data_IF_583355422400
#
_entry.id   IF_583355422400
#
_cell.length_a   1.000
_cell.length_b   1.000
_cell.length_c   1.000
_cell.angle_alpha   90.00
_cell.angle_beta   90.00
_cell.angle_gamma   90.00
#
_symmetry.space_group_name_H-M   'P 1'
#
loop_
_entity.id
_entity.type
_entity.pdbx_description
1 polymer ?
#
# COMPACT_ATOMS: atom_id res chain seq x y z
N UNK A 1 -29.94 -24.82 43.76
CA UNK A 1 -28.24 -24.98 43.65
C UNK A 1 -28.56 -24.18 42.18
N UNK A 2 -27.75 -22.82 42.24
CA UNK A 2 -27.55 -22.06 40.85
C UNK A 2 -26.58 -22.99 40.39
N UNK A 3 -26.67 -22.90 38.94
CA UNK A 3 -25.37 -23.48 38.50
C UNK A 3 -24.54 -22.66 38.06
N UNK A 4 -23.46 -22.40 39.03
CA UNK A 4 -22.74 -20.99 38.07
C UNK A 4 -22.14 -21.59 36.59
N UNK A 5 -22.39 -21.18 35.84
CA UNK A 5 -22.02 -21.28 34.52
C UNK A 5 -20.46 -20.53 34.28
N UNK A 6 -20.04 -21.70 34.20
CA UNK A 6 -18.02 -21.15 34.16
C UNK A 6 -17.78 -20.74 32.96
N UNK A 7 -17.46 -19.46 32.77
CA UNK A 7 -17.70 -18.27 32.40
C UNK A 7 -16.17 -18.87 31.86
N UNK A 8 -15.66 -19.67 30.42
CA UNK A 8 -14.98 -19.71 29.29
C UNK A 8 -14.17 -18.29 28.95
N UNK A 9 -12.79 -17.89 29.08
CA UNK A 9 -12.03 -16.96 28.59
C UNK A 9 -11.92 -17.15 27.38
N UNK A 10 -12.57 -15.89 26.43
CA UNK A 10 -12.42 -15.92 24.68
C UNK A 10 -11.11 -15.22 24.78
N UNK A 11 -10.31 -15.46 23.93
CA UNK A 11 -8.93 -14.93 22.99
C UNK A 11 -9.46 -14.42 21.92
N UNK A 12 -9.03 -13.77 21.12
CA UNK A 12 -8.61 -13.55 19.66
C UNK A 12 -7.21 -13.33 19.07
N UNK A 13 -7.50 -14.08 18.05
CA UNK A 13 -5.92 -14.28 17.09
C UNK A 13 -5.97 -13.70 15.86
N UNK A 14 -5.78 -12.66 14.62
CA UNK A 14 -5.14 -12.33 13.57
C UNK A 14 -4.57 -12.15 13.02
N UNK A 15 -3.72 -11.78 12.11
CA UNK A 15 -2.69 -11.51 11.39
C UNK A 15 -2.89 -10.54 10.03
N UNK A 16 -4.04 -10.54 9.52
CA UNK A 16 -4.25 -10.28 8.27
C UNK A 16 -5.07 -8.71 8.47
N UNK A 17 -4.29 -7.48 7.98
CA UNK A 17 -4.40 -6.11 8.48
C UNK A 17 -6.19 -5.73 8.45
N UNK A 18 -6.87 -5.67 7.91
CA UNK A 18 -8.47 -5.68 8.46
C UNK A 18 -8.78 -6.68 9.59
N UNK A 19 -8.38 -7.55 9.27
CA UNK A 19 -9.10 -8.50 10.36
C UNK A 19 -8.80 -8.32 11.63
N UNK A 20 -7.11 -7.67 11.84
CA UNK A 20 -6.38 -7.21 13.24
C UNK A 20 -6.67 -6.06 13.46
N UNK A 21 -7.51 -5.08 12.82
CA UNK A 21 -7.97 -3.53 12.99
C UNK A 21 -8.98 -4.02 13.89
N UNK A 22 -10.10 -5.10 12.98
CA UNK A 22 -11.52 -5.42 13.91
C UNK A 22 -10.80 -6.03 15.21
N UNK A 23 -9.79 -6.90 15.22
CA UNK A 23 -9.46 -7.86 16.43
C UNK A 23 -9.38 -6.54 17.72
N UNK A 24 -8.26 -5.49 17.37
CA UNK A 24 -8.40 -4.89 18.34
C UNK A 24 -9.27 -4.02 18.97
N UNK A 25 -10.02 -3.83 17.97
CA UNK A 25 -11.35 -3.00 18.27
C UNK A 25 -12.66 -3.80 18.67
N UNK A 26 -12.73 -4.76 18.70
CA UNK A 26 -13.52 -5.74 19.62
C UNK A 26 -13.07 -6.00 20.78
N UNK A 27 -11.92 -5.97 21.00
CA UNK A 27 -11.04 -6.38 22.16
C UNK A 27 -11.60 -4.79 22.92
N UNK A 28 -11.81 -3.83 22.30
CA UNK A 28 -12.03 -2.62 23.30
C UNK A 28 -13.52 -1.87 23.09
N UNK A 29 -13.79 -2.11 22.56
CA UNK A 29 -15.59 -2.41 22.41
C UNK A 29 -16.39 -3.37 23.48
N UNK A 30 -15.92 -4.09 23.21
CA UNK A 30 -16.19 -5.42 24.30
C UNK A 30 -15.28 -6.64 25.32
N UNK A 31 -14.91 -5.82 26.24
CA UNK A 31 -13.93 -6.32 27.13
C UNK A 31 -14.53 -7.26 27.92
N UNK A 32 -15.92 -7.11 27.78
CA UNK A 32 -16.79 -8.48 29.09
C UNK A 32 -16.93 -9.48 28.20
N UNK A 33 -16.89 -9.67 26.69
CA UNK A 33 -16.77 -10.45 26.02
C UNK A 33 -15.57 -11.16 25.71
N UNK A 34 -14.51 -10.24 24.96
CA UNK A 34 -12.82 -10.75 24.95
C UNK A 34 -11.99 -10.54 26.05
N UNK A 35 -11.54 -11.14 26.35
CA UNK A 35 -10.71 -11.30 27.49
C UNK A 35 -9.10 -10.88 27.28
N UNK A 36 -8.52 -11.43 26.21
CA UNK A 36 -7.26 -10.58 25.37
C UNK A 36 -7.61 -11.27 24.01
N UNK A 37 -6.88 -10.31 22.97
CA UNK A 37 -6.54 -10.18 22.18
C UNK A 37 -5.48 -9.83 21.23
N UNK A 38 -4.76 -11.05 20.01
CA UNK A 38 -3.47 -10.60 19.23
C UNK A 38 -4.09 -10.53 17.94
N UNK A 39 -3.06 -8.88 17.81
CA UNK A 39 -3.44 -8.04 16.48
C UNK A 39 -2.28 -7.93 15.80
N UNK A 40 -1.83 -8.78 15.00
CA UNK A 40 -0.34 -8.39 14.07
C UNK A 40 -0.84 -7.35 12.92
N UNK A 41 0.26 -6.57 12.94
CA UNK A 41 0.38 -5.61 11.93
C UNK A 41 -0.92 -5.00 12.00
N UNK A 42 -1.58 -4.39 12.44
CA UNK A 42 -2.98 -3.91 12.84
C UNK A 42 -2.79 -2.11 12.22
N UNK A 43 -3.09 -1.27 11.61
CA UNK A 43 -2.91 -0.36 11.26
C UNK A 43 -4.06 0.94 11.72
N UNK A 44 -3.54 0.53 13.33
CA UNK A 44 -5.20 1.05 13.70
C UNK A 44 -5.28 2.08 14.13
N UNK A 45 -3.84 3.41 13.50
CA UNK A 45 -3.29 4.49 13.79
C UNK A 45 -3.47 5.46 12.51
N UNK A 46 -3.47 4.81 11.28
CA UNK A 46 -3.74 5.43 9.91
C UNK A 46 -4.62 5.91 9.61
N UNK A 47 -5.26 6.74 10.48
CA UNK A 47 -6.61 7.48 10.06
C UNK A 47 -6.21 8.98 10.56
N UNK A 48 -7.08 9.52 10.17
CA UNK A 48 -7.29 11.23 9.94
C UNK A 48 -5.52 11.76 10.67
N UNK A 49 -5.21 12.35 11.38
CA UNK A 49 -3.67 13.09 11.61
C UNK A 49 -2.51 12.36 12.21
N UNK A 50 -3.16 11.20 12.62
CA UNK A 50 -2.24 10.29 14.03
C UNK A 50 -1.34 10.03 13.24
N UNK A 51 -0.66 9.30 12.04
CA UNK A 51 -0.14 8.76 11.60
C UNK A 51 0.39 9.67 9.99
N UNK A 52 1.44 9.92 9.88
CA UNK A 52 1.92 10.88 8.50
C UNK A 52 1.63 10.17 7.27
N UNK A 53 0.59 11.14 6.38
CA UNK A 53 -0.07 10.38 5.17
C UNK A 53 1.31 9.12 4.55
N UNK A 54 2.28 9.75 4.57
CA UNK A 54 3.89 9.37 3.53
C UNK A 54 4.20 8.19 4.22
N UNK A 55 3.90 7.81 5.36
CA UNK A 55 4.31 6.97 6.29
C UNK A 55 4.53 5.54 5.86
N UNK A 56 4.07 4.92 5.16
CA UNK A 56 4.16 3.90 4.53
C UNK A 56 5.21 3.74 3.25
N UNK A 57 5.13 4.85 2.31
CA UNK A 57 6.02 5.64 1.61
C UNK A 57 7.82 5.42 1.79
N UNK A 58 7.28 6.31 2.78
CA UNK A 58 8.88 6.40 3.42
C UNK A 58 9.54 4.67 4.10
N UNK A 59 8.45 3.88 4.51
CA UNK A 59 9.28 2.94 4.66
C UNK A 59 9.82 1.79 4.00
N UNK A 60 8.37 2.19 2.95
CA UNK A 60 9.03 1.54 1.88
C UNK A 60 10.80 1.91 1.17
N UNK A 61 10.73 3.31 0.71
CA UNK A 61 11.73 3.68 0.74
C UNK A 61 13.11 3.29 1.26
N UNK A 62 13.03 3.46 2.27
CA UNK A 62 14.07 2.79 3.47
C UNK A 62 14.39 1.37 3.07
N UNK A 63 13.77 0.71 3.17
CA UNK A 63 14.18 -1.33 2.91
C UNK A 63 14.55 -1.05 1.54
N UNK A 64 13.86 -0.53 0.43
CA UNK A 64 14.81 -0.28 -1.17
C UNK A 64 15.90 0.29 -1.12
N UNK A 65 16.11 1.29 -0.40
CA UNK A 65 17.23 1.98 -0.11
C UNK A 65 18.80 1.10 0.58
N UNK A 66 17.97 0.37 1.98
CA UNK A 66 19.21 -0.63 2.87
C UNK A 66 19.50 -1.72 1.63
N UNK A 67 18.58 -2.00 0.95
CA UNK A 67 18.98 -3.27 -0.30
C UNK A 67 20.33 -2.38 -1.06
N UNK A 68 19.52 -1.66 -1.58
CA UNK A 68 20.31 -0.88 -2.90
C UNK A 68 20.46 0.30 -2.96
N UNK A 69 21.33 1.35 -2.86
CA UNK A 69 21.17 2.31 -2.85
C UNK A 69 21.32 2.60 -4.81
N UNK A 70 21.14 1.97 -5.54
CA UNK A 70 21.59 1.93 -7.03
C UNK A 70 20.43 1.44 -7.26
N UNK A 71 19.65 0.97 -6.77
CA UNK A 71 18.08 0.65 -7.27
C UNK A 71 17.27 1.20 -6.95
N UNK A 72 17.57 2.27 -5.61
CA UNK A 72 16.75 3.45 -4.94
C UNK A 72 16.98 3.99 -6.06
N UNK A 73 17.67 4.79 -6.58
CA UNK A 73 18.49 5.88 -7.08
C UNK A 73 17.44 5.19 -8.91
N UNK A 74 17.83 4.48 -9.10
CA UNK A 74 16.66 4.37 -10.28
C UNK A 74 15.75 4.49 -10.52
N UNK A 75 15.32 3.79 -9.43
CA UNK A 75 13.29 3.87 -9.40
C UNK A 75 13.12 5.16 -9.14
N UNK A 76 13.53 6.18 -8.50
CA UNK A 76 13.75 7.37 -8.35
C UNK A 76 13.90 8.55 -9.59
N UNK A 77 14.52 8.18 -10.14
CA UNK A 77 14.96 8.93 -11.69
C UNK A 77 13.94 8.36 -12.66
N UNK A 78 13.66 7.23 -12.34
CA UNK A 78 12.67 6.60 -13.39
C UNK A 78 11.10 7.42 -13.45
N UNK A 79 10.65 8.14 -12.74
CA UNK A 79 9.67 8.81 -12.57
C UNK A 79 9.57 9.83 -13.91
N UNK A 80 10.97 10.58 -13.46
CA UNK A 80 11.22 11.87 -14.42
C UNK A 80 11.16 11.59 -16.08
N UNK A 81 12.24 10.51 -16.07
CA UNK A 81 12.44 9.79 -17.70
C UNK A 81 10.84 9.31 -18.17
N UNK A 82 10.11 8.89 -17.26
CA UNK A 82 9.07 8.31 -18.22
C UNK A 82 7.84 9.45 -18.14
N UNK A 83 7.62 10.83 -17.11
CA UNK A 83 7.29 11.94 -17.65
C UNK A 83 7.89 12.23 -19.18
N UNK A 84 9.79 12.24 -19.39
CA UNK A 84 10.21 12.94 -20.07
C UNK A 84 9.86 12.35 -21.77
N UNK A 85 9.82 10.81 -21.38
CA UNK A 85 9.14 9.69 -22.97
C UNK A 85 7.86 10.09 -23.16
N UNK A 86 6.86 10.14 -22.20
CA UNK A 86 5.51 10.67 -22.39
C UNK A 86 5.36 11.82 -23.11
N UNK A 87 6.21 12.85 -23.20
CA UNK A 87 5.98 14.07 -23.68
C UNK A 87 6.68 14.42 -25.21
N UNK A 88 7.34 13.12 -25.53
CA UNK A 88 7.33 13.09 -26.80
C UNK A 88 6.79 11.99 -27.74
N UNK A 89 7.08 13.03 -29.15
CA UNK A 89 6.20 11.73 -30.42
C UNK A 89 6.21 10.40 -29.95
N UNK A 90 5.46 9.54 -30.23
CA UNK A 90 4.81 7.96 -30.05
C UNK A 90 5.51 7.84 -28.47
N UNK A 91 5.92 8.55 -27.49
CA UNK A 91 6.08 8.50 -26.27
C UNK A 91 5.62 6.97 -25.75
N UNK A 92 4.12 6.92 -25.47
CA UNK A 92 3.49 5.93 -25.28
C UNK A 92 3.27 4.26 -25.83
N UNK A 93 4.05 4.36 -27.27
CA UNK A 93 4.39 3.28 -27.82
C UNK A 93 5.76 2.84 -27.30
N UNK A 94 6.44 3.81 -27.05
CA UNK A 94 7.83 3.66 -26.44
C UNK A 94 7.99 2.71 -25.37
N UNK A 95 7.10 3.48 -24.10
CA UNK A 95 6.51 3.26 -22.73
C UNK A 95 5.53 1.75 -22.83
N UNK A 96 5.39 1.90 -23.51
CA UNK A 96 4.67 0.38 -23.98
C UNK A 96 5.80 -0.93 -24.23
N UNK A 97 6.96 -0.52 -24.98
CA UNK A 97 7.76 -1.40 -25.77
C UNK A 97 8.70 -1.53 -24.39
N UNK A 98 9.71 -0.81 -23.76
CA UNK A 98 10.00 -0.62 -22.73
C UNK A 98 9.32 -1.59 -21.39
N UNK A 99 8.30 -1.43 -21.13
CA UNK A 99 7.71 -1.96 -20.45
C UNK A 99 7.06 -3.69 -21.10
N UNK A 100 6.84 -3.76 -22.03
CA UNK A 100 6.18 -4.78 -22.52
C UNK A 100 5.17 -4.88 -22.46
N UNK A 101 4.34 -3.76 -22.30
CA UNK A 101 2.72 -3.92 -21.63
C UNK A 101 1.56 -4.74 -22.86
N UNK A 102 0.78 -5.38 -21.55
CA UNK A 102 -0.19 -6.73 -22.89
C UNK A 102 -1.11 -5.59 -23.33
N UNK A 103 -1.60 -4.59 -23.00
CA UNK A 103 -2.58 -3.27 -23.26
C UNK A 103 -1.96 -2.03 -23.66
N UNK A 104 -2.51 -1.09 -24.77
CA UNK A 104 -1.92 -0.23 -24.69
C UNK A 104 -1.65 0.75 -23.63
N UNK A 105 -1.01 2.06 -23.22
CA UNK A 105 -1.29 2.37 -21.98
C UNK A 105 -1.45 3.98 -22.54
N UNK A 106 -2.59 4.17 -21.92
CA UNK A 106 -3.88 5.46 -22.03
C UNK A 106 -2.95 6.57 -21.33
N UNK A 107 -2.25 6.38 -20.50
CA UNK A 107 -1.78 7.53 -19.44
C UNK A 107 -0.03 7.29 -18.74
N UNK A 108 0.44 8.24 -18.46
CA UNK A 108 1.43 7.77 -17.67
C UNK A 108 1.51 7.50 -16.48
N UNK A 109 0.13 7.83 -15.96
CA UNK A 109 -0.60 7.34 -14.55
C UNK A 109 -1.06 6.56 -14.12
N UNK A 110 -1.69 5.70 -15.15
CA UNK A 110 -1.63 3.82 -15.36
C UNK A 110 -0.06 3.31 -14.77
N UNK A 111 1.06 3.39 -15.57
CA UNK A 111 1.92 3.09 -15.82
C UNK A 111 2.59 3.22 -14.10
N UNK A 112 2.57 4.34 -13.72
CA UNK A 112 3.21 5.22 -12.53
C UNK A 112 2.31 4.37 -11.29
N UNK A 113 1.00 4.45 -11.53
CA UNK A 113 0.19 3.77 -10.03
C UNK A 113 0.11 2.65 -9.85
N UNK A 114 0.83 1.65 -11.05
CA UNK A 114 1.10 0.10 -11.34
C UNK A 114 2.13 0.05 -10.91
N UNK A 115 3.46 0.53 -10.79
CA UNK A 115 4.77 0.42 -11.02
C UNK A 115 5.08 0.83 -9.04
N UNK A 116 3.95 2.16 -8.25
CA UNK A 116 4.11 2.34 -6.71
C UNK A 116 3.31 1.42 -6.27
N UNK A 117 2.46 0.22 -6.83
CA UNK A 117 1.70 -0.75 -5.85
C UNK A 117 2.75 -1.89 -6.57
N UNK A 118 3.55 -2.12 -6.82
CA UNK A 118 4.71 -3.48 -7.33
C UNK A 118 5.53 -2.65 -6.32
N UNK A 119 6.33 -1.48 -6.04
CA UNK A 119 7.26 -1.07 -5.35
C UNK A 119 6.41 -1.27 -3.11
N UNK A 120 5.26 -0.59 -3.16
CA UNK A 120 4.51 -1.15 -1.78
C UNK A 120 4.01 -3.13 -1.68
N UNK A 121 3.82 -3.42 -2.41
CA UNK A 121 3.61 -4.59 -2.23
C UNK A 121 4.92 -5.45 -2.10
N UNK A 122 6.09 -5.48 -3.18
CA UNK A 122 7.09 -5.40 -2.32
C UNK A 122 7.85 -5.68 -0.79
N UNK A 123 7.10 -4.57 -0.17
CA UNK A 123 7.35 -5.01 1.52
C UNK A 123 6.38 -5.19 1.98
N UNK A 124 5.50 -5.28 1.79
CA UNK A 124 3.71 -5.62 2.72
C UNK A 124 4.11 -6.83 2.31
N UNK A 125 4.29 -7.72 0.73
CA UNK A 125 4.28 -9.26 1.65
C UNK A 125 5.98 -9.77 1.32
N UNK A 126 6.76 -9.01 1.98
CA UNK A 126 8.24 -9.44 1.61
C UNK A 126 7.95 -10.74 3.10
N UNK A 127 8.50 -11.56 2.64
CA UNK A 127 8.56 -12.77 3.85
C UNK A 127 10.15 -13.48 3.34
N UNK A 128 10.15 -13.95 4.65
CA UNK A 128 11.80 -14.46 4.44
C UNK A 128 12.13 -15.91 4.08
N UNK A 129 11.04 -16.06 2.65
CA UNK A 129 11.19 -17.51 2.13
C UNK A 129 11.23 -16.62 0.57
N UNK A 130 10.80 -15.64 0.20
CA UNK A 130 10.48 -14.81 -0.80
C UNK A 130 10.76 -13.50 -0.76
N UNK A 131 12.02 -12.78 -0.60
CA UNK A 131 12.22 -11.46 -0.33
C UNK A 131 11.92 -10.48 -1.37
N UNK A 132 10.61 -10.10 -2.02
CA UNK A 132 10.30 -8.66 -2.97
C UNK A 132 11.55 -8.15 -3.85
N UNK A 133 11.94 -7.48 -2.46
CA UNK A 133 11.91 -5.90 -2.95
C UNK A 133 13.85 -6.69 -3.05
N UNK A 134 14.35 -7.42 -2.72
CA UNK A 134 15.63 -8.38 -3.23
C UNK A 134 15.40 -9.03 -4.74
N UNK A 135 14.54 -9.27 -5.07
CA UNK A 135 14.38 -10.01 -6.59
C UNK A 135 13.95 -8.42 -7.55
N UNK A 136 13.74 -7.54 -7.06
CA UNK A 136 13.47 -6.25 -8.13
C UNK A 136 14.30 -5.54 -8.08
N UNK A 137 15.44 -5.29 -7.01
CA UNK A 137 16.45 -5.06 -7.02
C UNK A 137 17.55 -5.38 -7.46
N UNK A 138 18.02 -6.77 -7.28
CA UNK A 138 18.72 -7.58 -8.13
C UNK A 138 18.37 -7.87 -9.99
N UNK A 139 17.44 -7.60 -10.13
CA UNK A 139 16.96 -7.16 -11.43
C UNK A 139 17.36 -5.71 -11.95
N UNK A 140 17.00 -4.61 -11.15
CA UNK A 140 17.51 -3.60 -11.63
C UNK A 140 18.78 -3.24 -11.51
N UNK A 141 20.00 -4.04 -10.64
CA UNK A 141 21.19 -3.98 -10.86
C UNK A 141 22.16 -4.78 -11.56
N UNK A 142 21.30 -5.89 -11.82
CA UNK A 142 21.65 -6.90 -12.88
C UNK A 142 21.66 -6.30 -14.21
N UNK A 143 21.52 -5.78 -15.07
CA UNK A 143 20.77 -5.22 -16.32
C UNK A 143 22.30 -4.79 -16.74
N UNK A 144 22.82 -4.80 -17.89
CA UNK A 144 24.08 -4.78 -18.70
C UNK A 144 24.12 -3.63 -18.85
N UNK A 145 25.55 -3.30 -18.18
CA UNK A 145 26.33 -1.65 -18.29
C UNK A 145 25.63 -1.22 -19.48
N UNK A 146 25.47 0.16 -19.50
CA UNK A 146 24.52 0.84 -20.54
C UNK A 146 23.14 0.68 -20.91
N UNK A 147 22.25 0.32 -20.00
CA UNK A 147 21.29 0.19 -20.22
C UNK A 147 20.75 1.11 -19.53
N UNK A 148 19.44 1.93 -20.82
CA UNK A 148 18.92 3.11 -19.71
C UNK A 148 17.80 3.11 -18.96
N UNK A 149 17.53 3.66 -17.56
CA UNK A 149 16.94 4.04 -16.66
C UNK A 149 15.54 3.41 -16.77
N UNK A 150 15.12 3.17 -17.51
CA UNK A 150 13.26 2.63 -17.96
C UNK A 150 13.44 1.39 -18.24
N UNK A 151 14.63 0.71 -19.10
CA UNK A 151 15.31 -0.69 -19.28
C UNK A 151 15.48 -1.44 -17.99
N UNK A 152 16.17 -0.29 -17.30
CA UNK A 152 16.46 -1.23 -15.66
C UNK A 152 15.28 -1.44 -14.59
N UNK A 153 14.40 -0.46 -14.64
CA UNK A 153 13.35 -0.70 -14.29
C UNK A 153 12.12 -1.85 -14.51
N UNK A 154 11.87 -1.96 -15.60
CA UNK A 154 11.08 -2.55 -16.51
C UNK A 154 11.71 -3.67 -16.23
N UNK A 155 13.07 -3.99 -16.23
CA UNK A 155 13.33 -5.71 -15.52
C UNK A 155 12.93 -5.81 -13.97
N UNK A 156 13.15 -4.99 -13.25
CA UNK A 156 12.35 -4.80 -11.92
C UNK A 156 11.21 -5.19 -12.05
N UNK A 157 10.27 -4.58 -12.67
CA UNK A 157 8.79 -4.73 -13.08
C UNK A 157 8.67 -6.32 -12.95
N UNK A 158 9.35 -7.06 -14.15
CA UNK A 158 9.24 -7.70 -14.42
C UNK A 158 9.64 -9.34 -13.80
N UNK A 159 10.14 -9.17 -12.77
CA UNK A 159 11.18 -9.61 -11.72
C UNK A 159 9.90 -9.54 -10.25
N UNK A 160 9.05 -8.26 -10.12
CA UNK A 160 8.32 -8.62 -9.21
C UNK A 160 6.56 -9.14 -9.19
N UNK A 161 6.29 -9.03 -7.75
CA UNK A 161 4.79 -9.88 -7.62
C UNK A 161 4.41 -9.62 -9.10
N UNK A 162 4.03 -8.44 -9.24
CA UNK A 162 2.79 -8.08 -10.50
C UNK A 162 3.20 -7.71 -11.46
N UNK A 163 4.76 -8.51 -11.74
CA UNK A 163 5.36 -8.75 -13.43
C UNK A 163 4.47 -9.92 -14.10
N UNK A 164 5.23 -9.88 -15.05
CA UNK A 164 4.30 -10.73 -15.96
C UNK A 164 4.27 -12.42 -15.73
N UNK A 165 4.66 -12.81 -14.92
CA UNK A 165 4.75 -13.65 -14.02
C UNK A 165 5.10 -14.98 -15.31
N UNK A 166 6.18 -14.96 -15.63
CA UNK A 166 6.72 -15.81 -17.27
C UNK A 166 5.82 -15.89 -18.39
N UNK A 167 4.83 -14.94 -18.36
CA UNK A 167 4.21 -14.62 -19.40
C UNK A 167 4.84 -13.40 -20.45
N UNK A 168 4.19 -13.31 -21.81
CA UNK A 168 5.18 -12.53 -22.85
C UNK A 168 4.64 -11.14 -22.49
N UNK A 169 3.62 -10.55 -21.85
CA UNK A 169 3.91 -9.13 -21.79
C UNK A 169 3.36 -8.51 -20.07
N UNK A 170 3.48 -7.73 -19.43
CA UNK A 170 2.94 -7.47 -18.32
C UNK A 170 1.78 -6.46 -18.59
N UNK A 171 0.61 -7.30 -17.63
CA UNK A 171 -0.67 -6.16 -17.54
C UNK A 171 -0.84 -5.28 -16.47
N UNK A 172 -0.50 -4.10 -16.96
CA UNK A 172 -0.65 -2.74 -15.96
C UNK A 172 -1.80 -2.71 -15.69
N UNK A 173 -2.30 -2.62 -14.58
CA UNK A 173 -3.30 -2.27 -14.40
C UNK A 173 -3.94 -0.21 -13.69
N UNK A 174 -4.54 0.75 -13.91
CA UNK A 174 -4.97 1.25 -12.94
C UNK A 174 -5.57 1.13 -11.51
N UNK A 175 -5.08 1.94 -10.31
CA UNK A 175 -6.81 1.16 -9.63
C UNK A 175 -7.47 2.59 -9.63
N UNK A 176 -8.95 2.17 -9.85
CA UNK A 176 -9.91 2.78 -9.67
C UNK A 176 -10.81 2.38 -8.80
N UNK A 177 -11.29 2.88 -8.04
CA UNK A 177 -12.55 2.19 -7.12
C UNK A 177 -13.59 1.55 -7.82
N UNK A 178 -13.86 0.49 -7.21
CA UNK A 178 -14.52 -0.40 -8.10
C UNK A 178 -15.82 -0.30 -7.14
N UNK A 179 -16.97 -0.34 -7.52
CA UNK A 179 -18.56 -0.07 -6.90
C UNK A 179 -19.00 -1.75 -6.30
N UNK A 180 -18.23 -2.83 -7.04
CA UNK A 180 -18.40 -4.19 -6.47
C UNK A 180 -17.38 -4.60 -5.51
N UNK A 181 -16.66 -3.90 -5.64
CA UNK A 181 -15.33 -4.20 -4.10
C UNK A 181 -15.76 -3.68 -2.82
N UNK A 182 -16.27 -4.51 -1.95
CA UNK A 182 -16.47 -4.27 -0.48
C UNK A 182 -15.67 -3.36 0.22
N UNK A 183 -13.88 -3.59 -0.24
CA UNK A 183 -13.04 -2.53 0.89
C UNK A 183 -13.05 -1.12 -0.10
N UNK A 184 -13.61 -1.17 -1.56
CA UNK A 184 -13.38 0.36 -1.78
C UNK A 184 -14.74 0.98 -1.12
N UNK A 185 -15.54 -0.06 -1.26
CA UNK A 185 -16.98 0.58 0.20
C UNK A 185 -16.49 0.91 1.11
N UNK A 186 -16.10 0.34 1.65
CA UNK A 186 -15.28 0.37 3.25
C UNK A 186 -14.12 1.59 3.40
N UNK A 187 -13.67 1.70 2.84
CA UNK A 187 -12.82 3.01 2.29
C UNK A 187 -13.85 4.46 1.95
N UNK A 188 -14.72 4.14 0.98
CA UNK A 188 -15.50 5.15 0.68
C UNK A 188 -16.56 5.79 1.77
N UNK A 189 -16.45 4.78 3.02
CA UNK A 189 -17.57 5.29 4.07
C UNK A 189 -16.95 5.18 5.41
N UNK A 190 -16.28 4.41 6.09
CA UNK A 190 -15.78 4.45 7.38
C UNK A 190 -14.30 4.34 7.38
N UNK A 191 -13.63 3.34 6.55
CA UNK A 191 -12.27 3.20 6.60
C UNK A 191 -11.33 3.99 5.75
N UNK A 192 -11.34 5.74 6.11
CA UNK A 192 -10.89 6.16 5.02
C UNK A 192 -9.49 6.48 5.33
N UNK A 193 -8.51 5.77 4.75
CA UNK A 193 -7.43 5.75 5.01
C UNK A 193 -6.68 6.87 4.58
N UNK A 194 -5.65 7.96 5.17
CA UNK A 194 -5.25 8.84 4.45
C UNK A 194 -3.99 9.14 3.85
N UNK A 195 -3.73 7.72 3.20
CA UNK A 195 -2.55 7.06 2.26
C UNK A 195 -1.77 8.02 1.35
N UNK A 196 -1.02 8.77 1.48
CA UNK A 196 -0.17 9.43 -0.13
C UNK A 196 1.03 9.64 0.28
N UNK A 197 1.90 9.93 -1.44
CA UNK A 197 3.25 9.63 -1.40
C UNK A 197 3.95 10.75 -0.83
N UNK A 198 4.70 11.67 0.01
CA UNK A 198 5.69 12.27 0.61
C UNK A 198 6.26 13.12 -0.90
N UNK A 199 6.68 14.07 -0.35
CA UNK A 199 7.22 15.12 -1.69
C UNK A 199 8.95 14.24 -1.60
N UNK A 200 9.95 15.23 -1.51
CA UNK A 200 11.53 15.11 -2.26
C UNK A 200 11.96 13.37 -0.58
N UNK A 201 11.65 13.60 -0.09
CA UNK A 201 11.40 12.25 1.01
C UNK A 201 11.62 11.32 0.81
N UNK A 202 10.77 10.40 -0.44
CA UNK A 202 10.63 9.05 -0.80
C UNK A 202 11.27 9.25 -2.01
N UNK A 203 11.47 7.68 -2.79
CA UNK A 203 11.49 6.75 -3.55
C UNK A 203 10.39 7.53 -4.88
N UNK A 204 9.30 7.24 -4.61
CA UNK A 204 7.99 7.81 -5.48
C UNK A 204 8.06 9.31 -6.01
N UNK A 205 6.92 9.72 -6.53
CA UNK A 205 6.59 10.85 -7.02
C UNK A 205 5.79 11.27 -6.22
N UNK A 206 5.79 12.15 -6.20
CA UNK A 206 4.89 13.14 -4.95
C UNK A 206 3.21 13.37 -5.28
N UNK A 207 2.38 12.55 -4.80
CA UNK A 207 1.25 12.31 -4.83
C UNK A 207 0.10 12.08 -3.53
N UNK A 208 0.53 13.59 -2.83
CA UNK A 208 -0.22 13.30 -1.51
C UNK A 208 -1.54 13.59 -1.36
N UNK A 209 -2.66 12.73 -0.29
CA UNK A 209 -3.52 12.34 -0.06
C UNK A 209 -4.18 13.59 -0.05
N UNK A 210 -5.65 13.96 -1.11
CA UNK A 210 -6.40 14.73 -1.11
C UNK A 210 -7.75 14.01 -0.88
N UNK A 211 -8.59 14.49 0.13
CA UNK A 211 -9.89 14.23 0.57
C UNK A 211 -10.86 14.87 0.09
N UNK A 212 -10.65 15.96 -0.87
CA UNK A 212 -11.56 16.30 -1.65
C UNK A 212 -11.57 15.79 -2.81
N UNK A 213 -10.62 15.30 -3.27
CA UNK A 213 -10.83 14.30 -4.70
C UNK A 213 -11.28 13.04 -4.16
N UNK A 214 -10.20 12.11 -3.08
CA UNK A 214 -10.93 11.27 -2.45
C UNK A 214 -12.61 11.18 -2.17
N UNK A 215 -13.47 12.41 -1.66
CA UNK A 215 -15.10 12.37 -1.68
C UNK A 215 -15.56 12.68 -2.84
N UNK A 216 -14.88 13.38 -3.60
CA UNK A 216 -15.61 13.66 -5.12
C UNK A 216 -15.80 11.96 -5.76
N UNK A 217 -14.76 11.30 -5.88
CA UNK A 217 -14.19 9.65 -6.39
C UNK A 217 -15.22 8.70 -5.84
N UNK A 218 -15.88 8.78 -4.33
CA UNK A 218 -16.44 8.34 -3.64
C UNK A 218 -18.35 8.80 -3.97
N UNK A 219 -18.36 9.52 -4.26
CA UNK A 219 -19.48 9.92 -4.48
C UNK A 219 -20.24 9.99 -6.00
N UNK A 220 -19.25 9.90 -6.80
CA UNK A 220 -19.31 9.59 -8.05
C UNK A 220 -19.66 7.85 -8.29
N UNK A 221 -18.85 7.04 -7.76
CA UNK A 221 -18.79 5.82 -7.71
C UNK A 221 -20.15 4.77 -7.08
N UNK A 222 -20.13 5.39 -5.58
CA UNK A 222 -21.08 4.37 -4.65
C UNK A 222 -22.06 5.59 -4.04
N UNK A 223 -22.10 6.82 -4.50
CA UNK A 223 -23.22 8.11 -4.57
C UNK A 223 -23.25 8.02 -2.66
N UNK A 224 -21.93 7.85 -2.05
CA UNK A 224 -21.88 8.60 -0.77
C UNK A 224 -20.50 9.47 -0.76
N UNK A 225 -20.79 9.77 0.29
CA UNK A 225 -19.86 10.88 1.10
C UNK A 225 -19.39 10.03 2.43
N UNK A 226 -18.19 10.35 2.46
CA UNK A 226 -16.90 9.15 3.34
C UNK A 226 -16.89 10.32 4.95
N UNK A 227 -16.69 9.60 5.80
CA UNK A 227 -16.66 9.92 7.19
C UNK A 227 -15.20 9.63 8.11
N UNK A 228 -14.46 10.69 7.39
CA UNK A 228 -13.14 10.28 7.87
C UNK A 228 -12.56 10.51 9.27
N UNK A 229 -13.56 11.05 9.85
CA UNK A 229 -13.19 11.62 11.76
C UNK A 229 -14.28 10.26 12.33
N UNK A 230 -15.05 9.49 11.75
CA UNK A 230 -16.01 8.26 11.88
C UNK A 230 -15.09 7.19 13.05
N UNK A 231 -14.09 6.93 12.68
CA UNK A 231 -13.29 5.54 13.40
C UNK A 231 -12.97 6.11 14.70
N UNK A 232 -12.07 7.45 14.16
CA UNK A 232 -11.70 7.60 15.32
C UNK A 232 -12.36 8.15 16.76
N UNK A 233 -13.47 9.09 16.32
CA UNK A 233 -14.59 8.82 17.10
C UNK A 233 -15.18 7.77 17.82
N UNK A 234 -14.81 6.82 17.09
CA UNK A 234 -15.19 5.65 17.80
C UNK A 234 -14.91 4.47 18.91
N UNK A 235 -13.62 4.48 17.85
CA UNK A 235 -12.46 3.61 18.56
C UNK A 235 -11.41 4.14 19.10
N UNK A 236 -11.33 5.41 19.25
CA UNK A 236 -10.55 6.39 19.59
C UNK A 236 -9.30 6.32 18.38
N UNK A 237 -8.30 6.71 19.17
CA UNK A 237 -6.67 7.05 17.81
C UNK A 237 -5.41 8.03 18.37
N UNK A 238 -5.77 9.19 18.74
CA UNK A 238 -4.48 9.71 19.88
C UNK A 238 -4.79 9.25 21.19
N UNK A 239 -5.63 8.29 22.02
CA UNK A 239 -5.06 8.16 23.27
C UNK A 239 -4.04 7.05 23.62
N UNK A 240 -2.90 7.25 22.94
CA UNK A 240 -1.37 6.17 23.04
C UNK A 240 -1.30 5.78 24.20
N UNK A 241 -1.90 6.55 25.61
CA UNK A 241 -1.55 5.89 27.00
C UNK A 241 -2.84 5.09 27.54
N UNK A 242 -3.31 3.96 26.62
CA UNK A 242 -4.56 3.04 27.58
C UNK A 242 -3.64 1.99 26.76
N UNK A 243 -2.96 2.00 25.20
CA UNK A 243 -1.96 0.87 24.92
C UNK A 243 -0.80 0.88 25.71
N UNK A 244 -0.32 1.52 26.74
CA UNK A 244 1.29 0.82 27.11
C UNK A 244 1.44 -0.01 27.87
N UNK A 245 0.62 -0.59 28.43
CA UNK A 245 0.54 -1.76 29.51
C UNK A 245 0.28 -3.20 28.96
N UNK A 246 -0.40 -3.11 27.14
CA UNK A 246 -0.66 -4.05 26.62
C UNK A 246 -0.52 -4.60 25.62
N UNK A 247 0.13 -3.47 24.79
CA UNK A 247 1.08 -4.27 23.37
C UNK A 247 2.28 -4.54 23.80
N UNK A 248 2.32 -5.78 24.36
CA UNK A 248 3.18 -6.52 24.16
C UNK A 248 3.53 -6.50 22.66
N UNK A 249 4.76 -5.74 22.56
CA UNK A 249 5.00 -6.18 20.76
C UNK A 249 6.13 -7.06 21.09
N UNK A 250 5.69 -8.53 20.66
CA UNK A 250 6.47 -9.71 20.21
C UNK A 250 6.99 -9.19 18.97
#
# INVERSE_FOLDING_TARGET
MVASQVALPAVMFRTEDEASVLTSWLRLKYPHIVTRALASSASILYFDDITPQNGLHVVTTNDFREYSESCYNSIKQSWNETDRVEAIANGFQDLRSIFSTCSSLDSSLELRDHLDLVYLLSVIYDNPLETWVNKVCTAIDGTPQGMDILGRVASGLNASFLGRGGGPCNYISEFKLNNMSEWDWKKCTEMVIPIGDGGNDTMFKASPFDLNNFTRTCQAVFGITPRPHWITTKFGGHVSFLFKPFIGII
#
